data_IF_347555189911
#
_entry.id   IF_347555189911
#
_cell.length_a   1.000
_cell.length_b   1.000
_cell.length_c   1.000
_cell.angle_alpha   90.00
_cell.angle_beta   90.00
_cell.angle_gamma   90.00
#
_symmetry.space_group_name_H-M   'P 1'
#
loop_
_entity.id
_entity.type
_entity.pdbx_description
1 polymer ?
#
# COMPACT_ATOMS: atom_id res chain seq x y z
N UNK A 1 10.40 96.88 39.82
CA UNK A 1 11.13 95.52 39.04
C UNK A 1 10.38 94.98 40.30
N UNK A 2 9.60 93.58 39.48
CA UNK A 2 10.16 92.75 38.49
C UNK A 2 8.65 92.15 37.91
N UNK A 3 8.24 92.08 37.08
CA UNK A 3 7.57 91.30 36.49
C UNK A 3 7.50 89.65 35.99
N UNK A 4 6.77 89.33 36.93
CA UNK A 4 7.18 87.40 36.95
C UNK A 4 5.87 87.30 35.38
N UNK A 5 6.22 86.70 34.17
CA UNK A 5 5.84 85.88 33.25
C UNK A 5 5.11 84.50 33.27
N UNK A 6 4.07 83.59 33.53
CA UNK A 6 3.68 82.35 33.39
C UNK A 6 3.29 82.08 32.08
N UNK A 7 4.46 81.67 31.68
CA UNK A 7 4.60 80.93 30.58
C UNK A 7 3.44 79.33 30.68
N UNK A 8 2.29 79.33 29.22
CA UNK A 8 1.65 78.46 29.41
C UNK A 8 2.43 77.32 28.22
N UNK A 9 2.65 76.29 28.05
CA UNK A 9 2.81 75.07 27.10
C UNK A 9 1.91 74.82 26.63
N UNK A 10 1.99 75.06 25.38
CA UNK A 10 0.86 74.40 24.14
C UNK A 10 1.59 72.85 24.18
N UNK A 11 0.63 71.82 23.95
CA UNK A 11 0.98 70.58 24.03
C UNK A 11 1.33 70.31 21.94
N UNK A 12 2.54 70.51 21.35
CA UNK A 12 3.28 69.51 20.52
C UNK A 12 3.86 68.64 20.53
N UNK A 13 3.31 67.67 19.56
CA UNK A 13 3.74 66.63 19.15
C UNK A 13 3.29 65.42 18.94
N UNK A 14 2.32 65.79 17.57
CA UNK A 14 1.39 64.08 16.75
C UNK A 14 2.60 63.86 16.15
N UNK A 15 3.93 64.13 15.75
CA UNK A 15 4.68 63.89 14.30
C UNK A 15 5.43 62.55 14.66
N UNK A 16 6.23 62.11 15.84
CA UNK A 16 7.43 61.48 16.38
C UNK A 16 6.34 59.94 15.77
N UNK A 17 5.38 59.60 16.00
CA UNK A 17 5.15 58.11 16.31
C UNK A 17 4.50 57.95 14.96
N UNK A 18 4.28 58.04 13.84
CA UNK A 18 4.32 58.03 12.40
C UNK A 18 5.29 57.33 11.51
N UNK A 19 6.48 58.18 12.08
CA UNK A 19 7.83 57.80 11.28
C UNK A 19 8.35 56.22 11.64
N UNK A 20 8.13 55.92 12.62
CA UNK A 20 8.92 54.51 13.42
C UNK A 20 8.29 53.63 13.04
N UNK A 21 6.89 53.58 12.68
CA UNK A 21 5.75 52.21 12.12
C UNK A 21 6.29 52.03 10.86
N UNK A 22 6.82 53.08 9.79
CA UNK A 22 7.15 52.92 8.57
C UNK A 22 8.54 52.30 8.43
N UNK A 23 9.76 52.22 9.67
CA UNK A 23 10.56 51.78 9.24
C UNK A 23 10.78 50.47 9.38
N UNK A 24 9.70 50.05 10.44
CA UNK A 24 9.47 48.32 10.89
C UNK A 24 8.96 47.79 9.85
N UNK A 25 7.46 48.36 9.65
CA UNK A 25 6.92 47.73 8.21
C UNK A 25 7.87 47.67 7.42
N UNK A 26 8.82 48.02 6.62
CA UNK A 26 9.94 48.45 5.67
C UNK A 26 10.58 46.75 5.81
N UNK A 27 11.20 46.70 6.77
CA UNK A 27 11.73 45.79 7.35
C UNK A 27 10.94 44.13 7.17
N UNK A 28 9.75 44.08 7.91
CA UNK A 28 9.25 42.91 7.49
C UNK A 28 8.50 42.67 6.63
N UNK A 29 8.68 43.58 5.62
CA UNK A 29 7.91 43.23 4.21
C UNK A 29 9.50 42.37 3.41
N UNK A 30 10.78 43.14 3.67
CA UNK A 30 12.06 42.96 3.65
C UNK A 30 11.92 41.44 3.30
N UNK A 31 12.09 40.76 5.06
CA UNK A 31 12.38 39.73 5.45
C UNK A 31 11.23 38.55 4.55
N UNK A 32 9.80 39.34 4.77
CA UNK A 32 8.92 38.06 3.98
C UNK A 32 9.28 38.21 2.69
N UNK A 33 9.95 39.24 1.65
CA UNK A 33 10.23 38.88 0.58
C UNK A 33 11.52 37.62 0.26
N UNK A 34 12.78 37.76 1.04
CA UNK A 34 13.73 36.89 1.55
C UNK A 34 12.83 35.44 1.58
N UNK A 35 12.16 35.56 2.59
CA UNK A 35 11.64 33.79 3.08
C UNK A 35 10.52 33.02 1.75
N UNK A 36 10.11 34.44 1.17
CA UNK A 36 8.86 33.62 -0.05
C UNK A 36 9.83 33.58 -1.18
N UNK A 37 11.09 34.27 -1.37
CA UNK A 37 12.04 33.60 -2.50
C UNK A 37 13.02 32.49 -2.30
N UNK A 38 13.18 32.05 -0.45
CA UNK A 38 13.53 30.88 -0.40
C UNK A 38 12.50 29.73 -0.31
N UNK A 39 11.64 29.69 0.21
CA UNK A 39 10.63 28.91 0.12
C UNK A 39 10.57 28.61 -1.28
N UNK A 40 10.42 29.82 -2.23
CA UNK A 40 9.82 29.25 -4.10
C UNK A 40 11.32 28.51 -4.76
N UNK A 41 12.78 28.69 -4.30
CA UNK A 41 14.09 27.87 -4.64
C UNK A 41 13.90 26.62 -3.90
N UNK A 42 13.14 26.43 -2.88
CA UNK A 42 13.02 25.04 -2.27
C UNK A 42 12.00 24.08 -3.12
N UNK A 43 10.68 24.74 -3.60
CA UNK A 43 9.48 24.22 -4.32
C UNK A 43 10.44 23.98 -5.59
N UNK A 44 11.01 24.81 -5.89
CA UNK A 44 12.02 24.36 -7.20
C UNK A 44 12.81 23.01 -7.25
N UNK A 45 13.78 23.15 -6.22
CA UNK A 45 14.29 22.09 -6.02
C UNK A 45 13.50 20.74 -5.97
N UNK A 46 12.58 20.81 -4.78
CA UNK A 46 11.87 19.68 -5.09
C UNK A 46 11.10 18.96 -6.40
N UNK A 47 10.64 20.55 -7.29
CA UNK A 47 10.08 19.92 -8.77
C UNK A 47 11.19 18.85 -9.20
N UNK A 48 12.69 19.85 -9.39
CA UNK A 48 13.72 19.12 -9.89
C UNK A 48 13.97 17.77 -9.44
N UNK A 49 13.99 16.97 -8.17
CA UNK A 49 14.13 15.80 -7.65
C UNK A 49 12.99 14.65 -8.15
N UNK A 50 11.42 15.73 -8.61
CA UNK A 50 10.46 15.10 -8.36
C UNK A 50 10.23 14.11 -10.19
N UNK A 51 10.84 15.97 -10.75
CA UNK A 51 11.46 15.03 -12.40
C UNK A 51 12.72 14.47 -12.30
N UNK A 52 13.47 14.36 -11.72
CA UNK A 52 15.04 13.18 -12.10
C UNK A 52 14.38 11.94 -11.28
N UNK A 53 13.45 11.81 -10.17
CA UNK A 53 12.65 10.88 -10.14
C UNK A 53 11.72 9.75 -11.34
N UNK A 54 11.44 10.25 -11.60
CA UNK A 54 10.13 10.12 -12.99
C UNK A 54 11.11 9.41 -14.23
N UNK A 55 11.76 10.34 -14.17
CA UNK A 55 12.93 9.63 -15.52
C UNK A 55 13.57 8.56 -15.17
N UNK A 56 14.17 8.40 -13.94
CA UNK A 56 14.76 6.96 -13.38
C UNK A 56 13.48 6.26 -13.65
N UNK A 57 12.71 5.89 -12.71
CA UNK A 57 11.74 5.01 -13.02
C UNK A 57 11.39 4.91 -14.80
N UNK A 58 11.53 5.62 -15.62
CA UNK A 58 11.09 5.55 -17.11
C UNK A 58 12.27 4.49 -17.55
N UNK A 59 13.29 5.43 -17.40
CA UNK A 59 14.36 4.25 -17.81
C UNK A 59 14.75 2.95 -16.97
N UNK A 60 14.58 2.78 -15.79
CA UNK A 60 14.27 1.44 -14.95
C UNK A 60 13.05 0.47 -15.99
N UNK A 61 12.22 0.87 -16.22
CA UNK A 61 10.69 0.72 -16.94
C UNK A 61 11.24 0.00 -18.37
N UNK A 62 11.64 1.09 -19.22
CA UNK A 62 12.43 0.73 -20.41
C UNK A 62 13.62 -0.77 -20.37
N UNK A 63 14.90 -0.83 -19.47
CA UNK A 63 15.30 -1.81 -19.15
C UNK A 63 14.83 -3.04 -18.49
N UNK A 64 13.16 -2.79 -17.96
CA UNK A 64 13.14 -4.39 -17.56
C UNK A 64 12.29 -4.77 -18.70
N UNK A 65 11.55 -3.92 -19.51
CA UNK A 65 10.65 -4.50 -21.09
C UNK A 65 11.79 -4.82 -21.74
N UNK A 66 13.01 -5.11 -21.76
CA UNK A 66 13.96 -5.50 -22.80
C UNK A 66 14.71 -6.70 -22.10
N UNK A 67 14.14 -7.01 -20.88
CA UNK A 67 14.67 -8.01 -20.13
C UNK A 67 13.56 -9.33 -20.35
N UNK A 68 12.47 -9.19 -20.16
CA UNK A 68 11.31 -9.78 -20.33
C UNK A 68 10.85 -9.86 -21.86
N UNK A 69 10.18 -11.07 -22.21
CA UNK A 69 9.77 -11.46 -23.10
C UNK A 69 8.19 -10.68 -23.30
N UNK A 70 7.97 -10.44 -25.17
CA UNK A 70 6.79 -9.14 -25.29
C UNK A 70 5.58 -9.44 -24.54
N UNK A 71 5.23 -11.12 -24.73
CA UNK A 71 4.08 -11.47 -24.58
C UNK A 71 3.90 -11.06 -23.23
N UNK A 72 4.68 -11.34 -21.92
CA UNK A 72 4.27 -10.70 -20.78
C UNK A 72 4.38 -9.31 -20.14
N UNK A 73 4.51 -8.28 -21.49
CA UNK A 73 5.18 -6.76 -21.51
C UNK A 73 3.46 -6.55 -20.78
N UNK A 74 2.26 -7.02 -21.05
CA UNK A 74 0.78 -6.80 -20.59
C UNK A 74 0.64 -6.56 -19.10
N UNK A 75 1.55 -7.21 -18.14
CA UNK A 75 1.35 -7.22 -17.18
C UNK A 75 2.90 -6.39 -16.23
N UNK A 76 3.52 -5.48 -17.13
CA UNK A 76 4.10 -4.78 -17.01
C UNK A 76 3.83 -3.51 -16.87
N UNK A 77 3.09 -2.88 -18.02
CA UNK A 77 2.46 -1.59 -18.49
C UNK A 77 0.92 -1.75 -17.44
N UNK A 78 1.28 0.11 -17.21
CA UNK A 78 -0.07 0.69 -16.41
C UNK A 78 -1.28 0.39 -17.20
N UNK A 79 -2.24 -0.43 -16.88
CA UNK A 79 -3.57 0.37 -17.65
C UNK A 79 -3.77 1.71 -17.47
N UNK A 80 -3.89 2.78 -18.52
CA UNK A 80 -3.71 3.89 -18.53
C UNK A 80 -5.24 4.12 -18.41
N UNK A 81 -6.20 4.28 -17.56
CA UNK A 81 -7.20 4.41 -17.43
C UNK A 81 -7.62 5.43 -18.04
N UNK A 82 -8.30 4.69 -19.64
CA UNK A 82 -8.46 6.06 -20.12
C UNK A 82 -8.46 7.63 -20.33
N UNK A 83 -7.01 7.96 -20.12
CA UNK A 83 -6.82 9.02 -20.53
C UNK A 83 -6.35 9.59 -22.11
N UNK A 84 -7.51 9.44 -22.89
CA UNK A 84 -7.58 9.58 -24.31
C UNK A 84 -8.20 10.99 -24.56
N UNK A 85 -7.40 12.21 -23.29
CA UNK A 85 -7.58 13.26 -24.48
C UNK A 85 -6.58 13.73 -25.95
N UNK A 86 -7.16 13.39 -26.83
CA UNK A 86 -6.55 13.83 -28.43
C UNK A 86 -7.83 14.64 -28.56
N UNK A 87 -6.70 16.16 -28.69
CA UNK A 87 -7.28 17.05 -29.72
C UNK A 87 -8.39 16.89 -30.71
N UNK A 88 -9.81 17.51 -30.55
CA UNK A 88 -10.24 18.40 -31.21
C UNK A 88 -12.05 18.13 -30.49
N UNK A 89 -12.44 19.42 -30.58
CA UNK A 89 -13.88 19.38 -30.78
C UNK A 89 -15.13 18.92 -29.58
N UNK A 90 -15.84 19.80 -29.07
CA UNK A 90 -16.98 19.77 -28.16
C UNK A 90 -16.45 18.98 -26.79
N UNK A 91 -16.52 19.76 -25.72
CA UNK A 91 -16.76 19.76 -24.68
C UNK A 91 -18.27 19.53 -23.94
N UNK A 92 -18.38 18.18 -23.59
CA UNK A 92 -19.26 17.51 -22.35
C UNK A 92 -18.46 16.98 -21.24
N UNK A 93 -17.85 17.60 -20.97
CA UNK A 93 -16.66 17.52 -19.46
C UNK A 93 -18.10 16.87 -18.01
N UNK A 94 -18.43 15.99 -18.02
CA UNK A 94 -18.62 15.22 -17.30
C UNK A 94 -17.71 13.83 -16.41
N UNK A 95 -16.69 14.40 -16.74
CA UNK A 95 -15.79 13.10 -16.05
C UNK A 95 -15.96 12.86 -14.29
N UNK A 96 -16.95 12.20 -14.14
CA UNK A 96 -16.94 12.10 -12.33
C UNK A 96 -15.59 11.57 -12.09
N UNK A 97 -14.86 12.08 -10.93
CA UNK A 97 -13.66 12.01 -10.64
C UNK A 97 -13.62 10.39 -9.58
N UNK A 98 -12.57 9.71 -10.25
CA UNK A 98 -12.68 8.30 -9.43
C UNK A 98 -12.77 8.63 -7.97
N UNK A 99 -13.94 7.85 -7.12
CA UNK A 99 -13.97 8.00 -6.14
C UNK A 99 -13.55 6.76 -5.34
N UNK A 100 -13.03 6.57 -4.63
CA UNK A 100 -12.11 5.29 -4.10
C UNK A 100 -13.41 4.70 -3.06
N UNK A 101 -13.64 3.25 -3.26
CA UNK A 101 -14.87 2.74 -2.45
C UNK A 101 -15.20 3.92 -1.33
N UNK A 102 -16.43 3.58 -0.65
CA UNK A 102 -16.54 3.80 0.64
C UNK A 102 -16.34 2.30 1.66
N UNK A 103 -16.08 2.36 3.38
CA UNK A 103 -15.87 1.67 3.74
C UNK A 103 -16.83 0.18 3.76
N UNK A 104 -18.27 0.88 3.87
CA UNK A 104 -18.98 -0.12 3.98
C UNK A 104 -19.14 -0.94 2.42
N UNK A 105 -18.86 -0.57 1.08
CA UNK A 105 -18.97 -0.79 0.05
C UNK A 105 -17.70 -2.02 0.14
N UNK A 106 -16.96 -1.34 0.46
CA UNK A 106 -15.80 -2.17 0.18
C UNK A 106 -15.82 -3.67 1.23
N UNK A 107 -16.11 -3.73 2.52
CA UNK A 107 -16.61 -4.40 3.41
C UNK A 107 -17.14 -5.79 2.64
N UNK A 108 -18.52 -5.07 1.89
CA UNK A 108 -19.79 -5.71 1.16
C UNK A 108 -18.99 -6.58 -0.26
N UNK A 109 -17.88 -5.90 -0.57
CA UNK A 109 -17.13 -6.33 -1.64
C UNK A 109 -16.30 -7.60 -1.12
N UNK A 110 -15.61 -7.21 -0.24
CA UNK A 110 -14.16 -8.37 0.66
C UNK A 110 -15.70 -9.32 0.90
N UNK A 111 -16.57 -9.18 1.85
CA UNK A 111 -17.23 -10.34 1.62
C UNK A 111 -17.68 -11.52 1.06
N UNK A 112 -18.34 -10.41 -0.44
CA UNK A 112 -18.98 -11.07 -1.69
C UNK A 112 -17.37 -11.85 -2.03
N UNK A 113 -16.58 -11.55 -2.92
CA UNK A 113 -15.57 -12.25 -3.07
C UNK A 113 -15.00 -13.71 -2.14
N UNK A 114 -14.96 -13.35 -0.90
CA UNK A 114 -14.84 -14.43 0.16
C UNK A 114 -15.85 -15.59 0.08
N UNK A 115 -16.92 -15.25 0.03
CA UNK A 115 -18.18 -16.17 0.09
C UNK A 115 -18.39 -16.69 -1.26
N UNK A 116 -18.09 -16.34 -2.78
CA UNK A 116 -18.29 -17.06 -3.97
C UNK A 116 -17.11 -17.43 -4.24
N UNK A 117 -16.15 -17.22 -3.49
CA UNK A 117 -14.08 -18.24 -3.86
C UNK A 117 -14.39 -18.27 -5.55
N UNK A 118 -14.75 -17.21 -6.33
CA UNK A 118 -14.66 -17.80 -7.58
C UNK A 118 -13.14 -18.15 -7.95
N UNK A 119 -12.91 -19.06 -8.66
CA UNK A 119 -11.73 -19.47 -9.75
C UNK A 119 -11.81 -19.08 -11.22
N UNK A 120 -11.01 -18.48 -11.32
CA UNK A 120 -10.55 -17.47 -12.70
C UNK A 120 -9.95 -18.71 -13.53
N UNK A 121 -10.26 -18.71 -15.40
CA UNK A 121 -9.78 -19.46 -15.52
C UNK A 121 -10.02 -21.13 -16.06
N UNK A 122 -10.80 -21.83 -14.40
CA UNK A 122 -10.82 -22.83 -14.61
C UNK A 122 -11.80 -23.51 -15.68
N UNK A 123 -12.28 -22.80 -16.44
CA UNK A 123 -13.13 -23.33 -17.77
C UNK A 123 -11.88 -23.44 -18.82
N UNK A 124 -10.33 -22.40 -18.63
CA UNK A 124 -9.43 -23.02 -19.49
C UNK A 124 -8.79 -24.00 -19.34
N UNK A 125 -8.21 -24.03 -18.05
CA UNK A 125 -6.74 -25.22 -17.35
C UNK A 125 -7.74 -25.95 -16.96
N UNK A 126 -9.30 -26.37 -16.74
CA UNK A 126 -9.96 -27.27 -16.34
C UNK A 126 -9.78 -27.36 -14.86
N UNK A 127 -10.42 -28.66 -14.01
CA UNK A 127 -10.21 -28.51 -12.55
C UNK A 127 -9.26 -28.54 -11.71
N UNK A 128 -8.82 -27.82 -10.72
CA UNK A 128 -7.95 -27.95 -10.14
C UNK A 128 -7.50 -30.03 -9.37
N UNK A 129 -6.17 -30.57 -9.61
CA UNK A 129 -5.85 -31.83 -9.39
C UNK A 129 -5.54 -31.61 -7.79
N UNK A 130 -5.85 -33.03 -6.88
CA UNK A 130 -5.69 -33.21 -5.81
C UNK A 130 -4.46 -32.79 -4.92
N UNK A 131 -3.13 -33.31 -6.48
CA UNK A 131 -2.16 -33.16 -5.80
C UNK A 131 -1.26 -32.04 -6.78
N UNK A 132 -1.95 -30.94 -7.26
CA UNK A 132 -1.11 -29.87 -7.98
C UNK A 132 -0.56 -28.99 -6.66
N UNK A 133 0.70 -28.23 -7.13
CA UNK A 133 0.92 -27.29 -6.11
C UNK A 133 0.03 -26.00 -5.87
N UNK A 134 -0.22 -25.72 -4.56
CA UNK A 134 -1.46 -24.60 -4.53
C UNK A 134 -0.13 -23.34 -3.86
N UNK A 135 -0.22 -22.17 -4.87
CA UNK A 135 0.60 -21.40 -4.41
C UNK A 135 -0.31 -20.37 -3.92
N UNK A 136 0.22 -19.27 -2.62
CA UNK A 136 -0.32 -18.57 -1.76
C UNK A 136 0.61 -17.15 -1.73
N UNK A 137 0.05 -16.06 -2.65
CA UNK A 137 0.78 -14.69 -2.47
C UNK A 137 -0.24 -13.66 -1.17
N UNK A 138 0.79 -13.63 -0.54
CA UNK A 138 0.53 -12.28 0.50
C UNK A 138 0.70 -11.12 -0.43
N UNK A 139 -0.42 -10.18 -0.67
CA UNK A 139 -0.38 -8.78 -1.51
C UNK A 139 -0.59 -7.98 -0.39
N UNK A 140 -0.02 -6.32 -0.31
CA UNK A 140 -0.35 -5.50 -0.03
C UNK A 140 -0.53 -4.22 -0.71
N UNK A 141 0.23 -3.12 -1.27
CA UNK A 141 -0.29 -2.40 -1.76
C UNK A 141 0.92 -2.35 -2.96
N UNK A 142 1.98 -3.00 -3.23
CA UNK A 142 3.44 -2.79 -4.25
C UNK A 142 3.02 -3.36 -5.11
N UNK A 143 2.21 -3.07 -6.06
CA UNK A 143 1.83 -3.43 -7.64
C UNK A 143 3.13 -3.63 -8.26
N UNK A 144 4.37 -2.68 -8.50
CA UNK A 144 4.96 -2.93 -9.56
C UNK A 144 6.29 -4.37 -8.97
N UNK A 145 5.86 -4.39 -7.83
CA UNK A 145 7.15 -5.83 -7.16
C UNK A 145 5.78 -6.73 -7.62
N UNK A 146 4.28 -6.76 -7.42
CA UNK A 146 3.62 -8.03 -7.87
C UNK A 146 3.53 -8.18 -9.16
N UNK A 147 3.72 -6.75 -10.28
CA UNK A 147 3.77 -7.63 -11.73
C UNK A 147 5.33 -8.06 -11.71
N UNK A 148 6.51 -8.02 -11.48
CA UNK A 148 7.58 -9.12 -11.42
C UNK A 148 7.25 -10.32 -11.07
N UNK A 149 6.53 -10.72 -9.97
CA UNK A 149 6.21 -11.78 -9.26
C UNK A 149 5.09 -12.65 -10.64
N UNK A 150 4.16 -11.82 -10.74
CA UNK A 150 3.57 -12.43 -12.03
C UNK A 150 4.40 -12.93 -13.73
N UNK A 151 5.13 -12.08 -14.22
CA UNK A 151 5.70 -12.51 -15.07
C UNK A 151 6.93 -13.59 -14.34
N UNK A 152 7.57 -13.33 -13.35
CA UNK A 152 8.25 -14.92 -12.94
C UNK A 152 6.98 -15.57 -13.14
N UNK A 153 6.49 -15.74 -11.94
CA UNK A 153 4.97 -17.24 -12.32
C UNK A 153 4.29 -17.65 -13.55
N UNK A 154 4.50 -16.29 -15.02
CA UNK A 154 4.01 -16.47 -16.50
C UNK A 154 4.95 -17.55 -16.95
N UNK A 155 6.37 -17.60 -16.56
CA UNK A 155 7.55 -18.21 -17.08
C UNK A 155 7.17 -18.99 -16.44
N UNK A 156 7.38 -19.70 -15.65
CA UNK A 156 7.50 -21.13 -14.51
C UNK A 156 6.81 -22.16 -15.38
N UNK A 157 7.64 -23.92 -15.63
CA UNK A 157 6.90 -24.71 -16.27
C UNK A 157 5.78 -25.01 -15.46
N UNK A 158 4.93 -25.45 -16.24
CA UNK A 158 3.45 -26.51 -16.21
C UNK A 158 2.82 -25.63 -14.54
N UNK A 159 2.83 -24.59 -14.51
CA UNK A 159 2.55 -23.41 -13.84
C UNK A 159 0.66 -23.13 -13.79
N UNK A 160 0.25 -23.70 -15.43
CA UNK A 160 -1.00 -24.08 -15.84
C UNK A 160 -2.36 -24.89 -14.81
N UNK A 161 -1.15 -25.62 -14.26
CA UNK A 161 -2.01 -26.97 -13.56
C UNK A 161 -2.27 -26.15 -12.08
N UNK A 162 -1.26 -25.57 -11.32
CA UNK A 162 -1.33 -24.76 -10.40
C UNK A 162 -2.48 -24.01 -10.26
N UNK A 163 -3.38 -23.76 -8.49
CA UNK A 163 -3.75 -22.52 -8.03
C UNK A 163 -3.27 -21.43 -7.66
N UNK A 164 -3.20 -20.43 -8.41
CA UNK A 164 -2.55 -19.36 -7.25
C UNK A 164 -3.81 -18.48 -6.91
N UNK A 165 -3.68 -18.25 -5.41
CA UNK A 165 -4.06 -17.52 -4.48
C UNK A 165 -3.58 -16.31 -3.77
N UNK A 166 -4.19 -15.06 -4.56
CA UNK A 166 -3.79 -14.12 -4.39
C UNK A 166 -4.28 -13.61 -2.91
N UNK A 167 -3.87 -13.32 -1.40
CA UNK A 167 -4.13 -13.01 -0.60
C UNK A 167 -4.06 -11.65 -0.40
N UNK A 168 -5.40 -10.47 0.03
CA UNK A 168 -5.17 -9.00 -0.05
C UNK A 168 -5.22 -8.82 1.47
N UNK A 169 -4.82 -7.63 2.00
CA UNK A 169 -4.88 -6.86 3.17
C UNK A 169 -5.46 -5.67 2.66
N UNK A 170 -5.18 -4.94 1.33
CA UNK A 170 -5.68 -3.98 0.78
C UNK A 170 -6.41 -3.60 -0.36
N UNK A 171 -7.60 -3.58 -0.43
CA UNK A 171 -8.38 -3.25 -1.44
C UNK A 171 -7.83 -2.20 -2.26
N UNK A 172 -7.69 -2.43 -3.27
CA UNK A 172 -6.97 -1.46 -4.66
C UNK A 172 -7.55 -2.52 -5.92
N UNK A 173 -8.46 -1.44 -6.68
CA UNK A 173 -9.04 -1.56 -8.35
C UNK A 173 -8.05 -1.94 -8.86
N UNK A 174 -6.18 -1.26 -8.94
CA UNK A 174 -5.51 -1.47 -10.06
C UNK A 174 -5.12 -3.03 -9.90
N UNK A 175 -4.70 -3.26 -8.11
CA UNK A 175 -4.29 -4.77 -7.92
C UNK A 175 -5.28 -5.56 -8.44
N UNK A 176 -6.46 -5.26 -8.42
CA UNK A 176 -7.49 -6.65 -8.52
C UNK A 176 -7.39 -6.17 -10.23
N UNK A 177 -6.93 -5.78 -10.81
CA UNK A 177 -7.49 -5.55 -12.60
C UNK A 177 -6.08 -6.33 -12.91
N UNK A 178 -5.13 -5.79 -11.93
CA UNK A 178 -3.63 -6.90 -12.52
C UNK A 178 -3.96 -8.58 -12.14
N UNK A 179 -4.12 -8.72 -11.31
CA UNK A 179 -4.87 -9.86 -10.81
C UNK A 179 -5.87 -10.78 -12.16
N UNK A 180 -6.86 -9.90 -11.92
CA UNK A 180 -7.75 -10.56 -13.05
C UNK A 180 -7.18 -10.74 -14.54
N UNK A 181 -6.04 -10.16 -14.73
CA UNK A 181 -5.83 -10.07 -16.18
C UNK A 181 -5.04 -11.00 -16.53
N UNK A 182 -4.86 -12.27 -15.30
CA UNK A 182 -3.54 -12.81 -15.59
C UNK A 182 -4.40 -14.47 -16.49
N UNK A 183 -4.00 -14.95 -17.64
CA UNK A 183 -4.62 -15.52 -18.49
C UNK A 183 -3.64 -16.92 -18.48
N UNK A 184 -2.66 -17.32 -17.63
CA UNK A 184 -1.79 -18.75 -17.95
C UNK A 184 -1.85 -19.61 -16.91
N UNK A 185 -2.74 -19.13 -15.55
CA UNK A 185 -3.28 -20.44 -14.59
C UNK A 185 -4.65 -20.05 -14.03
N UNK A 186 -4.55 -21.07 -13.10
CA UNK A 186 -6.25 -20.77 -12.25
C UNK A 186 -5.65 -20.05 -11.31
N UNK A 187 -6.48 -18.93 -11.41
CA UNK A 187 -6.48 -17.69 -9.88
C UNK A 187 -7.90 -17.68 -9.25
N UNK A 188 -7.23 -17.41 -7.78
CA UNK A 188 -8.54 -16.84 -7.00
C UNK A 188 -8.09 -15.51 -6.31
N UNK A 189 -8.70 -14.91 -5.42
CA UNK A 189 -8.66 -13.52 -5.26
C UNK A 189 -9.13 -14.19 -3.55
N UNK A 190 -8.59 -14.04 -2.78
CA UNK A 190 -9.24 -13.99 -1.33
C UNK A 190 -8.48 -12.45 -0.62
N UNK A 191 -9.54 -11.74 0.24
CA UNK A 191 -9.52 -10.25 1.61
C UNK A 191 -9.62 -10.49 2.79
N UNK A 192 -8.48 -10.69 3.45
CA UNK A 192 -8.73 -10.23 4.51
C UNK A 192 -9.32 -9.26 5.63
N UNK A 193 -10.63 -9.48 5.79
CA UNK A 193 -11.29 -9.24 6.17
C UNK A 193 -11.08 -7.63 7.62
N UNK A 194 -10.51 -7.76 8.43
CA UNK A 194 -10.34 -7.11 8.78
C UNK A 194 -8.67 -6.04 8.98
N UNK A 195 -8.52 -5.54 7.94
CA UNK A 195 -7.16 -4.71 7.59
C UNK A 195 -7.40 -3.22 8.14
N UNK A 196 -6.35 -2.69 8.27
CA UNK A 196 -6.32 -0.77 9.24
C UNK A 196 -7.13 -0.14 8.26
N UNK A 197 -7.48 -0.25 6.43
CA UNK A 197 -7.60 -0.50 5.53
C UNK A 197 -9.85 -0.26 6.05
N UNK A 198 -10.13 -1.24 6.26
CA UNK A 198 -11.65 -1.62 6.52
C UNK A 198 -11.93 -1.20 8.12
N UNK A 199 -11.10 -0.75 9.33
CA UNK A 199 -11.45 -0.50 10.21
C UNK A 199 -10.34 0.03 10.97
N UNK A 200 -10.35 1.64 10.22
CA UNK A 200 -9.32 2.97 10.24
C UNK A 200 -9.66 3.39 11.76
N UNK A 201 -10.58 3.16 12.45
CA UNK A 201 -10.92 3.70 13.85
C UNK A 201 -11.32 2.90 14.74
N UNK A 202 -11.15 1.68 14.51
CA UNK A 202 -11.69 0.91 15.41
C UNK A 202 -10.67 -0.42 15.62
N UNK A 203 -10.25 -1.45 16.31
CA UNK A 203 -9.39 -1.94 16.43
C UNK A 203 -9.81 -3.53 15.52
N UNK A 204 -8.70 -3.83 14.50
CA UNK A 204 -7.77 -4.14 14.21
C UNK A 204 -7.13 -3.16 13.66
N UNK A 205 -7.67 -1.72 13.49
CA UNK A 205 -6.63 -0.23 13.24
C UNK A 205 -6.38 0.38 13.90
N UNK A 206 -6.36 2.19 14.11
CA UNK A 206 -5.81 2.57 15.24
C UNK A 206 -6.86 3.59 15.97
N UNK A 207 -7.54 2.98 17.36
CA UNK A 207 -8.35 3.50 18.12
C UNK A 207 -8.06 5.06 18.70
N UNK A 208 -8.54 5.60 18.77
CA UNK A 208 -8.58 7.32 19.22
C UNK A 208 -7.79 6.90 20.81
N UNK A 209 -8.26 5.92 21.51
CA UNK A 209 -7.86 5.44 23.34
C UNK A 209 -6.42 4.99 23.24
N UNK A 210 -5.68 3.97 22.28
CA UNK A 210 -4.76 3.46 22.23
C UNK A 210 -3.47 4.02 22.52
N UNK A 211 -2.79 3.22 23.73
CA UNK A 211 -1.73 4.02 24.19
C UNK A 211 -0.69 4.35 23.19
N UNK A 212 -0.15 5.87 23.27
CA UNK A 212 1.13 5.84 22.44
C UNK A 212 2.10 5.15 22.73
N UNK A 213 3.00 4.20 21.29
CA UNK A 213 3.76 3.16 21.29
C UNK A 213 4.86 3.62 22.67
N UNK A 214 5.52 4.96 22.66
CA UNK A 214 6.35 4.55 23.54
C UNK A 214 6.31 5.22 25.01
N UNK A 215 4.92 5.64 25.63
CA UNK A 215 4.45 5.95 26.27
C UNK A 215 4.64 5.04 27.92
N UNK A 216 5.55 5.35 28.94
CA UNK A 216 5.57 4.61 30.09
C UNK A 216 4.76 4.09 30.50
N UNK A 217 4.73 2.53 30.88
CA UNK A 217 3.85 2.05 31.76
C UNK A 217 3.15 2.23 32.48
N UNK A 218 3.72 2.97 33.67
CA UNK A 218 2.67 4.00 34.77
C UNK A 218 2.20 5.58 34.16
N UNK A 219 2.59 6.01 33.10
CA UNK A 219 2.19 6.99 32.62
C UNK A 219 0.84 6.78 31.91
N UNK A 220 0.51 6.01 31.42
CA UNK A 220 -0.56 4.97 30.65
C UNK A 220 -1.42 4.44 31.45
N UNK A 221 -1.26 4.23 32.13
CA UNK A 221 -2.37 3.65 33.53
C UNK A 221 -2.64 4.52 34.30
N UNK A 222 -1.84 5.85 34.49
CA UNK A 222 -2.89 7.21 34.74
C UNK A 222 -3.88 7.56 33.58
N UNK A 223 -3.04 7.65 32.38
CA UNK A 223 -3.61 8.18 31.33
C UNK A 223 -5.07 7.30 30.67
N UNK A 224 -4.95 6.28 31.37
CA UNK A 224 -6.22 5.25 31.05
C UNK A 224 -6.58 4.80 29.71
N UNK A 225 -5.41 4.68 28.91
CA UNK A 225 -5.71 4.20 27.77
C UNK A 225 -6.08 2.82 27.49
N UNK A 226 -6.37 1.94 26.41
CA UNK A 226 -7.28 1.03 26.53
C UNK A 226 -6.46 -0.16 26.54
N UNK A 227 -5.00 -0.23 26.08
CA UNK A 227 -4.34 -1.13 26.06
C UNK A 227 -3.01 -0.97 27.00
N UNK A 228 -3.66 -0.01 27.84
CA UNK A 228 -2.25 0.50 29.25
C UNK A 228 -1.67 -0.90 30.38
N UNK A 229 -2.50 -1.88 30.63
CA UNK A 229 -1.89 -3.51 31.13
C UNK A 229 -0.97 -3.97 30.13
N UNK A 230 -1.04 -3.93 28.63
CA UNK A 230 -0.93 -4.83 27.59
C UNK A 230 0.33 -4.43 26.81
N UNK A 231 1.43 -4.10 27.59
CA UNK A 231 2.92 -3.34 26.38
C UNK A 231 3.38 -4.55 26.35
N UNK A 232 4.58 -4.72 25.08
CA UNK A 232 4.77 -5.54 25.09
C UNK A 232 6.59 -6.18 25.53
N UNK A 233 6.69 -6.83 25.05
CA UNK A 233 8.61 -7.32 26.32
C UNK A 233 9.19 -5.95 26.74
N UNK A 234 9.34 -4.92 25.86
CA UNK A 234 10.01 -4.13 25.86
C UNK A 234 9.69 -2.78 26.72
N UNK A 235 8.24 -3.00 26.68
CA UNK A 235 7.67 -2.26 27.31
C UNK A 235 6.61 -1.20 26.07
N UNK A 236 6.70 -1.44 24.60
CA UNK A 236 6.26 -0.55 23.84
C UNK A 236 4.65 -0.85 23.86
N UNK A 237 3.32 -0.14 23.09
CA UNK A 237 2.13 -0.64 22.96
C UNK A 237 2.04 -0.55 21.64
N UNK A 238 0.57 -1.34 21.12
CA UNK A 238 0.93 -1.65 20.12
C UNK A 238 1.00 -0.43 18.84
N UNK A 239 1.54 -0.67 17.46
CA UNK A 239 1.31 0.15 15.82
C UNK A 239 0.48 -0.87 14.99
N UNK A 240 -0.65 -0.58 14.99
CA UNK A 240 -1.78 -1.20 14.17
C UNK A 240 -0.65 -1.42 12.49
N UNK A 241 -0.19 -0.20 12.07
CA UNK A 241 0.49 -1.22 11.09
C UNK A 241 1.28 -2.04 10.88
N UNK A 242 2.04 -2.36 12.01
CA UNK A 242 2.77 -3.54 12.20
C UNK A 242 2.38 -4.85 12.97
N UNK A 243 1.01 -4.83 12.97
CA UNK A 243 0.47 -5.58 13.43
C UNK A 243 -0.28 -6.49 12.25
N UNK A 244 -0.96 -5.73 11.32
CA UNK A 244 -1.35 -6.39 10.08
C UNK A 244 -0.94 -7.44 9.62
N UNK A 245 0.86 -7.52 8.95
CA UNK A 245 0.96 -8.42 8.52
C UNK A 245 0.95 -9.84 8.85
N UNK A 246 1.33 -10.00 10.36
CA UNK A 246 1.12 -11.25 10.96
C UNK A 246 -0.75 -11.46 11.34
N UNK A 247 -1.59 -10.87 11.54
CA UNK A 247 -2.86 -11.22 11.46
C UNK A 247 -3.21 -11.91 9.99
N UNK A 248 -3.11 -10.89 8.89
CA UNK A 248 -3.16 -11.41 7.57
C UNK A 248 -2.77 -12.63 7.61
N UNK A 249 -1.31 -13.03 7.79
CA UNK A 249 -0.69 -14.10 7.29
C UNK A 249 -1.29 -15.01 7.95
N UNK A 250 -1.63 -15.22 9.58
CA UNK A 250 -2.44 -17.02 10.18
C UNK A 250 -3.74 -16.71 9.75
N UNK A 251 -4.29 -15.29 9.53
CA UNK A 251 -5.75 -15.74 8.68
C UNK A 251 -5.80 -16.73 7.37
N UNK A 252 -5.02 -16.11 6.78
CA UNK A 252 -4.65 -16.84 5.45
C UNK A 252 -4.35 -18.03 5.22
N UNK A 253 -3.57 -18.67 5.69
CA UNK A 253 -3.07 -19.89 6.30
C UNK A 253 -4.71 -20.77 6.71
N UNK A 254 -5.04 -20.17 7.86
CA UNK A 254 -6.47 -21.04 8.03
C UNK A 254 -7.47 -20.82 6.93
N UNK A 255 -7.71 -19.67 6.49
CA UNK A 255 -8.20 -19.64 5.39
C UNK A 255 -7.87 -20.63 4.36
N UNK A 256 -6.99 -20.63 3.81
CA UNK A 256 -6.51 -21.71 2.60
C UNK A 256 -6.61 -23.37 3.20
N UNK A 257 -6.23 -23.68 4.42
CA UNK A 257 -6.24 -25.13 5.12
C UNK A 257 -7.92 -25.65 5.21
N UNK A 258 -8.55 -24.50 5.87
CA UNK A 258 -9.80 -25.36 6.78
C UNK A 258 -11.52 -24.71 5.81
N UNK A 259 -11.12 -23.95 4.82
CA UNK A 259 -12.40 -23.12 4.89
C UNK A 259 -12.63 -22.45 3.17
N UNK A 260 -11.37 -23.02 1.94
CA UNK A 260 -11.19 -22.54 0.92
C UNK A 260 -12.35 -24.64 0.21
N UNK A 261 -13.32 -24.14 -0.30
CA UNK A 261 -14.14 -25.25 -0.38
C UNK A 261 -12.83 -26.37 -1.68
N UNK A 262 -11.99 -25.75 -2.39
CA UNK A 262 -11.77 -26.26 -3.51
C UNK A 262 -10.81 -27.11 -2.57
N UNK A 263 -10.21 -26.83 -1.51
CA UNK A 263 -9.21 -27.16 -1.03
C UNK A 263 -9.15 -28.28 0.12
N UNK A 264 -10.00 -28.13 0.52
CA UNK A 264 -10.69 -29.65 2.00
C UNK A 264 -10.36 -30.29 2.19
N UNK A 265 -9.78 -31.49 0.56
CA UNK A 265 -9.16 -32.66 0.21
C UNK A 265 -8.15 -32.64 -0.52
N UNK A 266 -7.41 -31.51 -0.64
CA UNK A 266 -6.26 -31.28 -1.18
C UNK A 266 -5.26 -31.64 -0.62
N UNK A 267 -4.16 -32.66 -1.09
CA UNK A 267 -3.23 -33.00 -0.80
C UNK A 267 -1.33 -32.86 -1.17
N UNK A 268 -2.00 -32.16 -2.11
CA UNK A 268 -0.62 -31.24 -2.93
C UNK A 268 0.23 -30.79 -1.60
N UNK A 269 1.27 -30.13 -2.38
CA UNK A 269 2.47 -28.91 -1.08
C UNK A 269 1.19 -27.30 -1.88
N UNK A 270 1.41 -26.97 -0.50
CA UNK A 270 0.83 -25.43 -0.48
C UNK A 270 2.67 -24.56 0.16
N UNK A 271 2.75 -23.55 -1.23
CA UNK A 271 3.34 -22.95 -1.30
C UNK A 271 2.98 -21.56 -1.29
N UNK A 272 3.86 -20.80 0.03
CA UNK A 272 3.92 -19.72 0.48
C UNK A 272 4.64 -18.63 -0.05
N UNK A 273 4.12 -17.39 -0.74
CA UNK A 273 5.13 -16.39 -0.78
C UNK A 273 4.52 -15.34 -0.57
N UNK A 274 5.25 -14.01 -0.96
CA UNK A 274 4.71 -11.76 -0.76
C UNK A 274 4.95 -11.67 -2.17
N UNK A 275 4.47 -10.66 -2.63
CA UNK A 275 4.19 -9.90 -3.66
C UNK A 275 5.93 -9.42 -4.30
N UNK A 276 6.67 -9.16 -3.68
CA UNK A 276 8.05 -9.14 -3.74
C UNK A 276 8.67 -10.37 -3.81
N UNK A 277 8.71 -11.31 -4.25
CA UNK A 277 9.15 -12.42 -4.30
C UNK A 277 9.34 -13.02 -5.68
N UNK A 278 10.13 -13.74 -6.64
CA UNK A 278 10.78 -13.71 -7.92
C UNK A 278 10.71 -15.95 -7.81
N UNK A 279 10.25 -16.26 -8.80
CA UNK A 279 10.69 -17.68 -9.03
C UNK A 279 11.48 -17.92 -10.07
N UNK A 280 12.23 -18.85 -9.74
CA UNK A 280 12.91 -19.64 -11.04
C UNK A 280 11.72 -20.09 -12.07
N UNK A 281 12.28 -20.61 -13.38
CA UNK A 281 11.23 -20.96 -14.07
C UNK A 281 11.14 -22.22 -13.55
N UNK A 282 12.21 -23.18 -13.54
CA UNK A 282 11.96 -24.62 -12.64
C UNK A 282 11.16 -24.97 -11.21
N UNK A 283 10.98 -23.80 -10.36
CA UNK A 283 10.57 -23.99 -9.18
C UNK A 283 9.43 -25.15 -8.54
N UNK A 284 8.29 -25.69 -9.50
CA UNK A 284 7.25 -26.38 -9.36
C UNK A 284 8.13 -27.50 -9.65
N UNK A 285 8.72 -27.92 -10.85
CA UNK A 285 9.34 -29.48 -10.78
C UNK A 285 10.30 -29.36 -9.56
N UNK A 286 11.24 -28.86 -9.14
CA UNK A 286 12.07 -28.97 -7.96
C UNK A 286 11.13 -28.73 -6.73
N UNK A 287 10.00 -28.62 -6.48
CA UNK A 287 9.23 -28.55 -5.50
C UNK A 287 8.83 -29.90 -5.32
N UNK A 288 8.13 -30.61 -6.39
CA UNK A 288 7.69 -31.98 -6.59
C UNK A 288 8.30 -32.33 -6.84
N UNK A 289 9.78 -32.81 -6.91
CA UNK A 289 10.92 -33.56 -6.70
C UNK A 289 11.24 -33.65 -5.44
N UNK A 290 11.39 -32.64 -4.34
CA UNK A 290 12.03 -32.35 -3.19
C UNK A 290 10.90 -33.19 -2.49
N UNK A 291 9.39 -33.26 -2.60
CA UNK A 291 8.62 -33.58 -1.92
C UNK A 291 8.09 -35.00 -2.12
N UNK A 292 8.80 -35.85 -3.40
CA UNK A 292 8.49 -36.89 -3.36
C UNK A 292 9.87 -37.85 -2.52
N UNK A 293 10.88 -36.67 -3.00
CA UNK A 293 12.33 -37.27 -2.05
C UNK A 293 12.54 -37.09 -0.71
N UNK A 294 12.07 -36.36 -0.41
CA UNK A 294 11.80 -36.24 1.64
C UNK A 294 11.85 -37.36 2.03
N UNK A 295 10.78 -38.54 2.18
CA UNK A 295 10.75 -39.81 2.91
C UNK A 295 12.03 -40.48 2.81
N UNK A 296 12.74 -40.28 1.20
CA UNK A 296 14.13 -41.12 0.97
C UNK A 296 15.02 -40.82 2.04
N UNK A 297 14.99 -39.78 1.87
CA UNK A 297 16.40 -38.81 2.16
C UNK A 297 16.33 -37.76 3.26
N UNK A 298 15.14 -37.79 4.04
CA UNK A 298 14.93 -36.88 4.97
C UNK A 298 13.87 -37.02 6.02
N UNK A 299 13.86 -38.61 6.58
CA UNK A 299 12.64 -38.47 7.68
C UNK A 299 12.33 -37.67 8.70
N UNK A 300 13.03 -36.92 8.70
CA UNK A 300 13.01 -35.41 9.98
C UNK A 300 12.37 -34.47 9.28
N UNK A 301 12.30 -34.49 7.83
CA UNK A 301 12.06 -32.96 7.18
C UNK A 301 10.19 -32.88 7.40
N UNK A 302 9.97 -31.65 7.70
CA UNK A 302 8.51 -31.24 7.70
C UNK A 302 7.98 -30.23 6.73
N UNK A 303 8.95 -29.61 5.91
CA UNK A 303 8.75 -28.28 5.37
C UNK A 303 9.29 -28.44 4.04
#
# INVERSE_FOLDING_TARGET
>A
MAGGRILIPLPNTRYALRRRNSLCAKFAIGIFVICFGLSQLYVLNQTERTSNMVIEMNFSSAAILSMVPSIYHKYLTTKTRNQSYVVNGTLSSNIDPYRPPDIEQMQKFIQRYNNLQSILNEDIFGPLENDSVLIVVQVHTRINYLRHLIVSLAQARDISRSLVIFSHDYYDEDINDLIQSIDFCKVMQIFYPHSIQTHPHEFPGVEEDDCPRDIKRDQAIIRKCTNANYPDLYGHYREASFTQTKHHWWWKANRVFDQIAVTQHHTGPVLFLEEDHYVSEDFIYLLELMQRKVNEICSKCNI
#
